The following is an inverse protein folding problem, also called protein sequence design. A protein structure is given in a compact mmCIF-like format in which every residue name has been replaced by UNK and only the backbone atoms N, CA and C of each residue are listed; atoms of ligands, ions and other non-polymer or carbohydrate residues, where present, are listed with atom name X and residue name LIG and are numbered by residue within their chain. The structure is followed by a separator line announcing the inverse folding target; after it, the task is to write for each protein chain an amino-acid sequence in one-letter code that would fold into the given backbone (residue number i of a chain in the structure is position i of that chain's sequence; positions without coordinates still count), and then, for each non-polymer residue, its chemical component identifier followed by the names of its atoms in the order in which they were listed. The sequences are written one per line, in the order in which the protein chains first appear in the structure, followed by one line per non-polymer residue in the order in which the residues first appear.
data_IF_949326644527
#
_entry.id   IF_949326644527
#
_cell.length_a   1.000
_cell.length_b   1.000
_cell.length_c   1.000
_cell.angle_alpha   90.00
_cell.angle_beta   90.00
_cell.angle_gamma   90.00
#
_symmetry.space_group_name_H-M   'P 1'
#
loop_
_entity.id
_entity.type
_entity.pdbx_description
1 polymer ?
#
# COMPACT_ATOMS: atom_id res chain seq x y z
N UNK A 1 -13.62 -1.85 21.02
CA UNK A 1 -14.41 -2.97 20.79
C UNK A 1 -13.90 -4.32 20.15
N UNK A 2 -12.84 -4.03 19.19
CA UNK A 2 -11.94 -4.78 18.14
C UNK A 2 -11.28 -5.64 19.17
N UNK A 3 -10.12 -4.98 20.05
CA UNK A 3 -9.43 -5.73 21.47
C UNK A 3 -10.68 -6.99 22.15
N UNK A 4 -11.76 -6.86 22.18
CA UNK A 4 -12.22 -7.95 23.04
C UNK A 4 -12.44 -9.21 22.40
N UNK A 5 -12.29 -9.05 21.04
CA UNK A 5 -12.01 -10.75 20.27
C UNK A 5 -10.68 -11.55 20.25
N UNK A 6 -9.50 -10.43 20.70
CA UNK A 6 -8.39 -11.08 21.12
C UNK A 6 -8.28 -11.86 22.22
N UNK A 7 -9.49 -11.78 23.01
CA UNK A 7 -9.58 -12.37 24.04
C UNK A 7 -10.77 -13.38 24.44
N UNK A 8 -11.25 -13.79 23.03
CA UNK A 8 -12.15 -15.02 22.85
C UNK A 8 -11.91 -16.30 23.34
N UNK A 9 -12.05 -17.20 23.21
CA UNK A 9 -12.20 -18.52 23.53
C UNK A 9 -12.19 -19.20 22.21
N UNK A 10 -12.92 -18.62 21.39
CA UNK A 10 -13.12 -18.85 19.75
C UNK A 10 -12.25 -18.72 18.87
N UNK A 11 -11.73 -19.54 18.82
CA UNK A 11 -10.84 -19.64 17.53
C UNK A 11 -10.94 -18.40 16.12
N UNK A 12 -12.06 -18.86 15.48
CA UNK A 12 -12.77 -18.47 14.70
C UNK A 12 -12.57 -16.47 14.66
N UNK A 13 -13.01 -16.32 16.43
CA UNK A 13 -13.10 -14.86 16.63
C UNK A 13 -11.81 -14.21 16.96
N UNK A 14 -11.10 -15.00 17.13
CA UNK A 14 -9.72 -14.15 17.47
C UNK A 14 -9.40 -13.98 16.46
N UNK A 15 -9.04 -15.55 15.48
CA UNK A 15 -8.79 -14.62 14.00
C UNK A 15 -9.24 -13.36 13.04
N UNK A 16 -10.63 -13.42 13.46
CA UNK A 16 -11.38 -12.24 12.93
C UNK A 16 -10.87 -10.67 13.57
N UNK A 17 -11.05 -11.32 14.75
CA UNK A 17 -10.35 -9.64 15.38
C UNK A 17 -9.12 -9.03 14.90
N UNK A 18 -7.98 -10.28 14.97
CA UNK A 18 -6.89 -9.71 14.44
C UNK A 18 -6.89 -9.34 12.95
N UNK A 19 -7.70 -9.64 12.03
CA UNK A 19 -8.10 -9.28 10.74
C UNK A 19 -8.36 -8.12 10.69
N UNK A 20 -9.85 -7.97 11.44
CA UNK A 20 -9.86 -6.13 11.47
C UNK A 20 -9.04 -5.45 12.46
N UNK A 21 -8.45 -5.38 13.13
CA UNK A 21 -7.36 -4.73 14.08
C UNK A 21 -6.22 -4.34 12.82
N UNK A 22 -5.69 -5.72 12.14
CA UNK A 22 -4.75 -4.95 10.99
C UNK A 22 -5.12 -4.19 9.97
N UNK A 23 -6.54 -4.27 9.31
CA UNK A 23 -6.73 -3.31 8.93
C UNK A 23 -6.92 -2.08 9.47
N UNK A 24 -7.16 -1.80 10.24
CA UNK A 24 -7.47 -0.40 11.17
C UNK A 24 -6.67 0.42 11.43
N UNK A 25 -5.70 -0.71 12.03
CA UNK A 25 -4.70 0.15 12.12
C UNK A 25 -3.08 0.50 10.99
N UNK A 26 -3.41 -0.63 9.91
CA UNK A 26 -2.79 -0.03 8.61
C UNK A 26 -3.62 1.38 8.31
N UNK A 27 -4.75 1.36 8.35
CA UNK A 27 -5.48 2.53 7.84
C UNK A 27 -4.59 3.62 8.34
N UNK A 28 -5.03 4.00 9.69
CA UNK A 28 -4.04 4.42 10.81
C UNK A 28 -2.82 5.13 10.41
N UNK A 29 -2.28 3.83 10.36
CA UNK A 29 -0.24 3.91 9.86
C UNK A 29 -0.14 4.22 8.74
N UNK A 30 -1.13 4.63 7.26
CA UNK A 30 -0.75 5.38 6.19
C UNK A 30 -1.42 6.48 6.18
N UNK A 31 -2.58 6.93 7.07
CA UNK A 31 -2.70 8.01 7.05
C UNK A 31 -1.88 9.20 7.69
N UNK A 32 -1.13 8.89 8.59
CA UNK A 32 -0.05 9.66 9.47
C UNK A 32 1.04 9.62 8.47
N UNK A 33 1.88 11.03 8.54
CA UNK A 33 3.22 10.81 8.11
C UNK A 33 4.29 10.09 8.61
N UNK A 34 4.95 10.41 6.85
CA UNK A 34 6.12 9.17 7.49
C UNK A 34 6.82 9.60 8.47
N UNK A 35 7.68 8.33 9.53
CA UNK A 35 8.64 8.69 10.56
C UNK A 35 7.84 9.34 11.38
N UNK A 36 6.49 9.39 11.31
CA UNK A 36 5.16 9.67 12.87
C UNK A 36 4.87 8.12 13.34
N UNK A 37 4.80 8.02 14.28
CA UNK A 37 3.99 7.12 15.37
C UNK A 37 2.50 7.05 15.03
N UNK A 38 1.83 5.88 15.17
CA UNK A 38 0.54 5.63 15.34
C UNK A 38 -0.10 6.38 16.77
N UNK A 39 -1.05 7.54 16.37
CA UNK A 39 -1.53 7.96 17.75
C UNK A 39 -1.92 6.57 18.38
N UNK A 40 -2.67 5.57 18.43
CA UNK A 40 -3.35 5.13 19.43
C UNK A 40 -1.91 4.37 20.25
N UNK A 41 -0.70 3.72 20.02
CA UNK A 41 0.13 3.40 20.34
C UNK A 41 0.16 3.19 21.71
N UNK A 42 0.07 4.19 22.49
CA UNK A 42 0.23 4.22 23.86
C UNK A 42 -0.66 3.62 24.73
N UNK A 43 -2.22 4.16 23.53
CA UNK A 43 -3.28 3.26 24.17
C UNK A 43 -3.37 1.60 24.33
N UNK A 44 -2.76 0.69 22.89
CA UNK A 44 -2.78 -0.23 23.07
C UNK A 44 -1.61 -1.01 23.89
N UNK A 45 -0.38 -0.34 23.79
CA UNK A 45 0.61 -0.70 25.01
C UNK A 45 -0.23 -0.61 26.37
N UNK A 46 -0.81 0.30 26.92
CA UNK A 46 -1.39 0.17 28.05
C UNK A 46 -2.68 -0.63 28.54
N UNK A 47 -3.50 -1.08 27.34
CA UNK A 47 -4.50 -2.15 27.48
C UNK A 47 -3.92 -3.75 27.55
N UNK A 48 -2.72 -3.95 27.39
CA UNK A 48 -1.99 -5.18 27.49
C UNK A 48 -2.06 -5.53 26.06
N UNK A 49 -2.63 -4.79 24.75
CA UNK A 49 -2.53 -5.56 23.63
C UNK A 49 -1.22 -6.06 22.86
N UNK A 50 -0.37 -5.63 23.18
CA UNK A 50 0.81 -6.01 22.52
C UNK A 50 1.35 -7.48 23.43
N UNK A 51 0.68 -7.36 24.44
CA UNK A 51 1.19 -9.02 25.31
C UNK A 51 0.66 -10.05 25.19
N UNK A 52 -0.95 -9.34 24.37
CA UNK A 52 -1.78 -10.62 23.72
C UNK A 52 -1.22 -10.74 22.78
N UNK A 53 -0.65 -10.37 21.43
CA UNK A 53 -0.23 -10.48 20.49
C UNK A 53 0.84 -11.21 20.37
N UNK A 54 1.84 -11.19 21.54
CA UNK A 54 2.84 -12.00 21.82
C UNK A 54 2.47 -12.98 21.79
N UNK A 55 1.42 -13.14 22.60
CA UNK A 55 0.86 -14.50 23.37
C UNK A 55 0.53 -15.54 22.11
N UNK A 56 -0.17 -14.87 21.69
CA UNK A 56 -1.29 -15.32 20.43
C UNK A 56 -0.36 -15.88 19.11
N UNK A 57 1.40 -14.74 19.47
CA UNK A 57 2.23 -15.55 18.06
C UNK A 57 3.21 -16.45 18.39
N UNK A 58 3.48 -16.37 19.39
CA UNK A 58 4.43 -17.42 19.84
C UNK A 58 2.95 -19.20 20.60
N UNK A 59 1.72 -19.16 20.86
CA UNK A 59 0.97 -20.01 20.94
C UNK A 59 1.35 -20.94 20.08
N UNK A 60 1.87 -22.49 20.40
CA UNK A 60 1.75 -23.54 19.30
C UNK A 60 0.91 -23.60 18.26
N UNK A 61 -0.68 -23.55 19.21
CA UNK A 61 -1.71 -23.76 18.27
C UNK A 61 -1.84 -22.84 17.18
N UNK A 62 -1.30 -21.98 17.04
CA UNK A 62 -1.29 -20.88 15.62
C UNK A 62 -0.02 -20.81 14.93
N UNK A 63 0.90 -21.90 15.04
CA UNK A 63 1.96 -21.86 14.15
C UNK A 63 1.63 -22.00 12.88
N UNK A 64 2.07 -21.18 11.95
CA UNK A 64 2.40 -21.36 10.84
C UNK A 64 0.14 -21.20 9.99
N UNK A 65 -0.10 -20.44 11.05
CA UNK A 65 -1.77 -20.02 11.20
C UNK A 65 -1.78 -18.45 10.57
N UNK A 66 -2.93 -18.23 9.84
CA UNK A 66 -3.31 -17.00 9.86
C UNK A 66 -3.21 -15.81 10.84
N UNK A 67 -3.52 -16.28 12.02
CA UNK A 67 -3.12 -15.80 13.38
C UNK A 67 -2.06 -15.51 13.61
N UNK A 68 -1.04 -16.53 13.68
CA UNK A 68 0.46 -15.56 13.51
C UNK A 68 0.68 -14.72 12.58
N UNK A 69 0.50 -15.08 11.64
CA UNK A 69 0.69 -13.93 10.50
C UNK A 69 0.25 -12.66 10.94
N UNK A 70 -1.45 -12.47 11.23
CA UNK A 70 -1.71 -11.41 11.75
C UNK A 70 -1.11 -10.61 12.91
N UNK A 71 -0.94 -11.64 13.85
CA UNK A 71 -0.18 -10.74 14.94
C UNK A 71 1.06 -10.51 14.80
N UNK A 72 1.71 -10.72 14.00
CA UNK A 72 3.11 -10.41 13.53
C UNK A 72 3.33 -9.46 13.17
N UNK A 73 2.35 -9.17 12.03
CA UNK A 73 1.61 -7.95 11.35
C UNK A 73 1.43 -6.77 12.01
N UNK A 74 0.48 -6.91 12.99
CA UNK A 74 -0.23 -5.74 14.08
C UNK A 74 0.86 -5.26 15.27
N UNK A 75 1.70 -6.50 15.49
CA UNK A 75 3.10 -5.98 16.00
C UNK A 75 3.92 -5.07 15.25
N UNK A 76 4.09 -5.42 13.85
CA UNK A 76 4.70 -4.45 12.85
C UNK A 76 3.89 -3.10 12.83
N UNK A 77 2.93 -2.73 12.55
CA UNK A 77 2.04 -1.52 12.45
C UNK A 77 2.54 -0.97 14.00
N UNK A 78 2.11 -1.61 15.06
CA UNK A 78 2.26 -0.56 16.04
C UNK A 78 3.69 -0.30 16.32
N UNK A 79 4.45 -0.55 16.06
CA UNK A 79 6.03 -0.44 15.98
C UNK A 79 6.17 0.59 14.85
N UNK A 80 5.69 1.46 13.90
CA UNK A 80 5.81 2.37 13.04
C UNK A 80 7.03 3.15 13.19
N UNK A 81 7.62 3.47 12.73
CA UNK A 81 8.53 4.64 12.86
C UNK A 81 9.48 4.62 14.85
N UNK A 82 9.34 3.70 15.04
CA UNK A 82 9.96 2.93 16.57
C UNK A 82 10.84 1.63 15.98
N UNK A 83 11.91 1.53 16.82
CA UNK A 83 12.96 0.63 17.41
C UNK A 83 11.78 -0.45 17.26
N UNK A 84 12.12 -1.64 17.16
CA UNK A 84 10.77 -2.78 17.52
C UNK A 84 11.82 -3.03 19.29
N UNK A 85 11.23 -3.30 20.28
CA UNK A 85 11.44 -4.24 21.53
C UNK A 85 12.63 -5.30 21.12
N UNK A 86 13.73 -5.35 21.51
CA UNK A 86 14.74 -6.39 21.13
C UNK A 86 14.77 -7.96 22.03
N UNK A 87 13.60 -7.70 22.99
CA UNK A 87 13.43 -8.98 23.12
C UNK A 87 12.74 -10.01 22.49
N UNK A 88 11.67 -9.46 21.71
CA UNK A 88 11.13 -10.43 20.51
C UNK A 88 11.52 -9.34 18.83
N UNK A 89 11.91 -8.31 19.23
CA UNK A 89 12.22 -7.98 17.71
C UNK A 89 12.63 -8.97 16.85
N UNK A 90 13.55 -9.01 16.50
CA UNK A 90 14.24 -10.05 15.70
C UNK A 90 13.28 -11.57 15.07
N UNK A 91 12.74 -12.05 16.02
CA UNK A 91 11.78 -13.18 15.90
C UNK A 91 10.22 -12.66 15.20
N UNK A 92 9.99 -11.93 15.81
CA UNK A 92 8.87 -10.69 14.62
C UNK A 92 9.28 -10.30 12.88
N UNK A 93 10.83 -10.42 12.74
CA UNK A 93 11.29 -9.20 11.73
C UNK A 93 11.50 -11.28 11.07
N UNK A 94 12.54 -11.77 11.46
CA UNK A 94 12.52 -12.63 10.98
C UNK A 94 11.07 -13.59 10.71
N UNK A 95 10.40 -13.93 11.27
CA UNK A 95 8.87 -14.28 10.88
C UNK A 95 8.11 -13.65 9.77
N UNK A 96 8.51 -12.22 9.58
CA UNK A 96 7.81 -11.28 8.30
C UNK A 96 8.34 -11.64 6.82
N UNK A 97 9.88 -11.73 7.25
CA UNK A 97 10.51 -12.04 6.22
C UNK A 97 10.40 -13.59 5.33
N UNK A 98 10.31 -14.26 6.28
CA UNK A 98 10.05 -15.66 5.55
C UNK A 98 8.72 -15.92 5.10
N UNK A 99 7.78 -14.97 5.68
CA UNK A 99 6.70 -15.41 5.52
C UNK A 99 5.82 -14.72 4.36
N UNK A 100 7.02 -13.97 3.64
CA UNK A 100 7.05 -13.22 2.19
C UNK A 100 6.54 -14.18 1.09
N UNK A 101 7.33 -15.61 1.79
CA UNK A 101 7.91 -16.26 0.56
C UNK A 101 6.65 -17.67 0.49
N UNK A 102 6.05 -17.57 1.45
CA UNK A 102 5.28 -19.13 1.63
C UNK A 102 3.86 -18.36 1.28
N UNK A 103 3.40 -17.66 0.96
CA UNK A 103 1.84 -17.69 1.07
C UNK A 103 1.71 -16.67 -0.56
N UNK A 104 0.23 -16.25 -0.57
CA UNK A 104 -0.79 -15.81 -0.99
C UNK A 104 0.03 -14.16 -1.56
N UNK A 105 -0.20 -13.79 -3.01
CA UNK A 105 0.67 -12.87 -3.07
C UNK A 105 -0.37 -11.33 -2.51
N UNK A 106 -0.88 -11.44 -1.59
CA UNK A 106 -2.08 -11.23 -0.32
C UNK A 106 -1.07 -10.87 0.80
N UNK A 107 -1.01 -12.23 1.28
CA UNK A 107 -0.13 -12.27 2.67
C UNK A 107 0.94 -11.93 2.60
N UNK A 108 1.82 -12.47 1.18
CA UNK A 108 2.79 -11.35 1.27
C UNK A 108 3.16 -9.67 1.25
N UNK A 109 2.06 -9.28 0.54
CA UNK A 109 1.72 -7.75 0.96
C UNK A 109 1.96 -7.24 2.19
N UNK A 110 0.86 -7.96 2.83
CA UNK A 110 0.82 -7.41 4.36
C UNK A 110 1.97 -7.57 4.99
N UNK A 111 2.63 -8.43 5.14
CA UNK A 111 3.88 -8.80 5.43
C UNK A 111 4.89 -7.31 4.92
N UNK A 112 5.00 -7.39 3.92
CA UNK A 112 5.72 -6.43 3.18
C UNK A 112 5.39 -4.87 4.12
N UNK A 113 3.89 -4.84 4.28
CA UNK A 113 3.52 -3.11 4.65
C UNK A 113 4.11 -3.34 6.02
N UNK A 114 4.26 -3.83 6.95
CA UNK A 114 4.70 -4.22 7.97
C UNK A 114 6.09 -3.72 8.34
N UNK A 115 6.86 -4.59 7.40
CA UNK A 115 8.30 -4.14 7.34
C UNK A 115 8.58 -3.02 6.70
N UNK A 116 8.22 -2.21 6.00
CA UNK A 116 7.65 -0.75 5.62
C UNK A 116 8.21 0.26 6.85
N UNK A 117 6.87 -0.31 7.61
CA UNK A 117 6.29 0.86 9.01
C UNK A 117 7.62 0.43 9.86
N UNK A 118 8.18 -0.50 10.04
CA UNK A 118 9.27 -1.07 10.58
C UNK A 118 10.42 0.11 10.27
N UNK A 119 10.40 -0.08 8.75
CA UNK A 119 11.69 0.61 8.16
C UNK A 119 11.99 2.32 8.40
N UNK A 120 10.50 2.63 8.94
CA UNK A 120 10.79 4.14 9.58
C UNK A 120 11.70 4.90 10.57
N UNK A 121 12.10 3.20 11.37
CA UNK A 121 12.95 3.74 11.97
C UNK A 121 14.38 2.97 11.71
N UNK A 122 15.31 3.86 12.04
CA UNK A 122 16.82 3.62 11.25
C UNK A 122 17.03 2.27 12.33
N UNK A 123 17.01 2.44 13.54
CA UNK A 123 17.40 1.09 14.46
C UNK A 123 17.08 -0.11 14.29
N UNK A 124 15.61 -0.53 13.56
CA UNK A 124 15.64 -1.55 13.03
C UNK A 124 16.10 -1.81 11.52
N UNK A 125 16.76 -1.04 10.69
CA UNK A 125 17.44 -1.69 9.81
C UNK A 125 18.70 -2.83 9.18
N UNK A 126 19.12 -2.85 10.34
CA UNK A 126 20.25 -4.24 10.31
C UNK A 126 19.59 -5.37 10.55
N UNK A 127 18.42 -5.69 11.46
CA UNK A 127 17.47 -6.81 11.60
C UNK A 127 16.61 -7.03 10.31
N UNK A 128 16.06 -5.49 9.27
CA UNK A 128 15.43 -5.94 8.70
C UNK A 128 16.38 -6.35 7.29
N UNK A 129 17.61 -5.91 7.41
CA UNK A 129 18.68 -6.28 6.23
C UNK A 129 19.22 -7.87 6.26
N UNK A 130 19.54 -8.16 7.13
CA UNK A 130 19.49 -9.10 7.88
C UNK A 130 19.35 -10.54 7.31
N UNK A 131 20.38 -11.56 6.91
CA UNK A 131 19.82 -12.82 6.34
C UNK A 131 20.04 -13.14 4.75
N UNK A 132 20.74 -11.87 4.35
CA UNK A 132 20.78 -11.98 2.37
C UNK A 132 19.78 -11.05 2.30
N UNK A 133 18.65 -10.68 3.09
CA UNK A 133 17.22 -10.75 2.44
C UNK A 133 17.21 -9.58 1.87
N UNK A 134 17.71 -8.75 1.11
CA UNK A 134 18.69 -7.32 0.48
C UNK A 134 18.35 -7.96 -0.79
N UNK A 135 19.22 -9.20 -0.74
CA UNK A 135 19.31 -9.99 -2.35
C UNK A 135 18.01 -10.67 -2.43
N UNK A 136 17.09 -11.14 -1.68
CA UNK A 136 15.90 -11.44 -1.87
C UNK A 136 14.78 -10.64 -2.66
N UNK A 137 14.82 -9.36 -1.63
CA UNK A 137 14.19 -7.98 -2.45
C UNK A 137 14.41 -8.10 -3.83
N UNK A 138 15.37 -7.88 -4.02
CA UNK A 138 16.05 -7.04 -5.08
C UNK A 138 15.51 -9.04 -6.75
N UNK A 139 15.59 -9.50 -6.01
CA UNK A 139 15.35 -10.95 -7.06
C UNK A 139 13.80 -11.02 -7.03
N UNK A 140 12.88 -10.41 -6.08
CA UNK A 140 11.45 -9.80 -6.26
C UNK A 140 11.37 -8.96 -7.17
N UNK A 141 11.89 -7.80 -7.42
CA UNK A 141 12.01 -7.15 -8.53
C UNK A 141 11.82 -7.95 -9.98
N UNK A 142 12.68 -8.64 -10.01
CA UNK A 142 13.36 -9.65 -11.42
C UNK A 142 12.38 -10.48 -11.84
N UNK A 143 11.47 -11.01 -10.55
CA UNK A 143 10.33 -11.76 -11.28
C UNK A 143 9.03 -11.62 -11.73
N UNK A 144 8.51 -11.55 -12.90
CA UNK A 144 7.71 -10.89 -13.63
C UNK A 144 6.31 -11.63 -12.92
N UNK A 145 6.35 -12.81 -12.34
CA UNK A 145 5.59 -13.25 -11.56
C UNK A 145 4.49 -12.81 -10.30
N UNK A 146 5.13 -12.21 -9.63
CA UNK A 146 5.53 -11.33 -8.34
C UNK A 146 4.47 -10.01 -8.35
N UNK A 147 3.70 -9.35 -9.66
CA UNK A 147 3.88 -8.20 -9.94
C UNK A 147 3.25 -7.47 -8.56
N UNK A 148 2.17 -7.85 -7.72
CA UNK A 148 1.72 -8.03 -6.68
C UNK A 148 2.55 -7.35 -5.31
N UNK A 149 3.86 -8.12 -5.39
CA UNK A 149 4.62 -7.36 -4.13
C UNK A 149 5.83 -6.13 -4.71
N UNK A 150 5.61 -5.95 -5.88
CA UNK A 150 6.22 -4.81 -6.13
C UNK A 150 6.33 -3.27 -6.03
N UNK A 151 5.35 -2.89 -5.46
CA UNK A 151 4.60 -2.46 -4.84
C UNK A 151 5.38 -1.71 -3.29
N UNK A 152 5.48 -3.06 -2.76
CA UNK A 152 5.83 -3.80 -1.11
C UNK A 152 7.21 -3.56 -1.25
N UNK A 153 7.72 -4.57 -2.21
CA UNK A 153 9.50 -4.09 -1.83
C UNK A 153 9.61 -3.31 -2.34
N UNK A 154 9.73 -2.53 -3.59
CA UNK A 154 10.03 -0.85 -3.84
C UNK A 154 9.65 -0.01 -2.81
N UNK A 155 8.16 0.10 -2.34
CA UNK A 155 8.31 0.76 -1.24
C UNK A 155 8.96 0.71 -0.15
N UNK A 156 9.46 -0.68 0.74
CA UNK A 156 10.07 -0.75 1.69
C UNK A 156 11.70 -0.71 1.37
N UNK A 157 12.15 -0.34 0.00
CA UNK A 157 13.39 0.70 -0.33
C UNK A 157 13.41 1.60 -0.40
N UNK A 158 12.20 2.11 -0.90
CA UNK A 158 12.38 3.93 -0.58
C UNK A 158 12.25 4.22 1.15
N UNK A 159 11.25 3.43 1.49
CA UNK A 159 11.82 3.67 3.73
C UNK A 159 13.13 3.72 3.86
N UNK A 160 13.43 2.38 3.20
CA UNK A 160 15.10 2.20 4.04
C UNK A 160 15.87 3.07 3.46
N UNK A 161 16.01 3.56 2.38
CA UNK A 161 16.66 4.55 1.64
C UNK A 161 16.66 5.83 2.15
N UNK A 162 15.46 6.50 2.64
CA UNK A 162 14.86 7.20 3.51
C UNK A 162 15.72 7.63 4.75
N UNK A 163 15.62 6.62 5.01
CA UNK A 163 15.64 6.73 6.75
C UNK A 163 16.73 6.04 7.19
N UNK A 164 17.69 5.51 6.30
CA UNK A 164 18.84 5.00 6.29
C UNK A 164 19.89 5.68 6.69
N UNK A 165 20.96 5.03 7.61
CA UNK A 165 22.59 5.66 7.16
C UNK A 165 22.96 5.92 5.94
N UNK A 166 24.19 6.27 5.95
CA UNK A 166 24.82 5.60 4.90
C UNK A 166 25.05 4.35 4.62
N UNK A 167 25.33 3.40 5.66
CA UNK A 167 26.13 2.17 4.87
C UNK A 167 24.63 1.30 4.55
N UNK A 168 23.26 2.02 4.78
CA UNK A 168 21.99 1.10 4.52
C UNK A 168 22.17 1.79 3.39
N UNK A 169 22.12 2.83 2.84
CA UNK A 169 22.17 3.40 1.27
C UNK A 169 22.91 3.00 0.73
N UNK A 170 24.52 2.95 0.66
CA UNK A 170 25.24 2.32 -0.10
C UNK A 170 24.89 1.02 -0.15
N UNK A 171 24.76 -0.11 0.54
CA UNK A 171 24.09 -1.29 0.74
C UNK A 171 22.87 -1.86 -0.43
N UNK A 172 22.24 -0.96 -0.40
CA UNK A 172 20.95 -0.64 -1.38
C UNK A 172 21.44 -0.44 -2.23
N UNK A 173 21.86 0.97 -2.74
CA UNK A 173 22.56 0.94 -3.69
C UNK A 173 23.36 0.11 -4.64
N UNK A 174 24.31 -0.84 -3.67
CA UNK A 174 25.33 -1.69 -4.48
C UNK A 174 24.50 -2.88 -4.99
N UNK A 175 23.02 -3.58 -4.51
CA UNK A 175 23.07 -4.60 -4.16
C UNK A 175 21.66 -4.27 -5.15
N UNK A 176 21.13 -3.39 -4.73
CA UNK A 176 19.64 -3.07 -6.15
C UNK A 176 19.79 -2.83 -7.39
N UNK A 177 18.94 -3.81 -8.77
CA UNK A 177 19.04 -3.70 -10.18
C UNK A 177 18.70 -2.55 -10.95
N UNK A 178 19.29 -1.49 -10.74
CA UNK A 178 18.96 0.29 -10.90
C UNK A 178 18.06 0.14 -12.02
N UNK A 179 18.54 -0.56 -13.36
CA UNK A 179 17.90 -0.93 -14.08
C UNK A 179 16.34 -0.97 -14.27
N UNK A 180 16.08 -2.36 -13.87
CA UNK A 180 15.13 -2.93 -13.24
C UNK A 180 14.01 -1.59 -12.66
N UNK A 181 14.34 -0.77 -12.01
CA UNK A 181 14.07 -0.07 -10.89
C UNK A 181 13.75 1.18 -11.76
N UNK A 182 14.52 1.59 -12.92
CA UNK A 182 14.42 2.48 -14.05
C UNK A 182 13.41 1.79 -15.00
N UNK A 183 13.34 0.58 -15.41
CA UNK A 183 12.05 -0.39 -16.12
C UNK A 183 11.00 0.33 -15.31
N UNK A 184 10.96 -0.22 -14.62
CA UNK A 184 9.24 -0.06 -13.61
C UNK A 184 8.89 1.44 -13.32
N UNK A 185 10.15 2.40 -13.23
CA UNK A 185 9.77 3.62 -13.30
C UNK A 185 9.24 4.53 -14.77
N UNK A 186 9.80 4.02 -15.70
CA UNK A 186 9.60 3.86 -17.38
C UNK A 186 8.49 3.53 -17.70
N UNK A 187 7.92 2.46 -17.34
CA UNK A 187 6.59 1.51 -17.37
C UNK A 187 5.16 2.52 -18.09
N UNK A 188 5.14 3.47 -17.50
CA UNK A 188 3.91 4.18 -17.75
C UNK A 188 4.18 5.10 -19.07
N UNK A 189 5.35 5.53 -19.85
CA UNK A 189 5.88 6.74 -20.94
C UNK A 189 6.43 5.82 -22.15
N UNK A 190 5.94 4.34 -21.91
CA UNK A 190 5.66 3.79 -23.43
C UNK A 190 4.66 4.48 -24.37
N UNK A 191 4.70 5.49 -25.30
CA UNK A 191 4.02 6.05 -26.19
C UNK A 191 3.09 4.60 -26.90
N UNK A 192 3.34 3.38 -27.20
CA UNK A 192 3.44 2.32 -28.01
C UNK A 192 1.88 1.74 -27.95
N UNK A 193 0.88 2.52 -28.98
CA UNK A 193 -0.25 2.18 -28.87
C UNK A 193 -1.14 1.00 -29.46
N UNK A 194 0.08 0.00 -29.03
CA UNK A 194 -0.50 -1.52 -29.73
C UNK A 194 -0.72 -2.90 -28.67
N UNK A 195 -0.44 -2.86 -27.05
CA UNK A 195 -0.92 -4.06 -26.62
C UNK A 195 -2.26 -3.92 -25.40
N UNK A 196 -3.28 -4.49 -26.18
CA UNK A 196 -3.96 -5.45 -25.39
C UNK A 196 -4.79 -4.78 -23.97
N UNK A 197 -6.28 -5.15 -24.14
CA UNK A 197 -7.32 -5.12 -22.97
C UNK A 197 -6.99 -5.02 -21.78
N UNK A 198 -5.91 -6.61 -21.69
CA UNK A 198 -5.16 -7.13 -20.29
C UNK A 198 -4.53 -6.00 -19.53
N UNK A 199 -4.31 -4.75 -19.90
CA UNK A 199 -3.34 -4.07 -19.50
C UNK A 199 -3.86 -3.08 -18.87
N UNK A 200 -5.56 -3.00 -19.13
CA UNK A 200 -6.30 -1.84 -18.19
C UNK A 200 -6.28 -2.40 -16.71
N UNK A 201 -6.80 -3.62 -16.54
CA UNK A 201 -7.26 -3.84 -14.80
C UNK A 201 -5.59 -3.60 -14.66
N UNK A 202 -4.54 -3.77 -15.29
CA UNK A 202 -2.99 -3.93 -14.62
C UNK A 202 -2.18 -2.24 -14.78
N UNK A 203 -3.16 -1.25 -15.07
CA UNK A 203 -2.71 -0.17 -15.44
C UNK A 203 -2.57 0.66 -13.96
N UNK A 204 -3.98 0.53 -12.88
CA UNK A 204 -4.19 1.06 -11.76
C UNK A 204 -3.31 0.50 -10.90
N UNK A 205 -2.96 -0.73 -11.15
CA UNK A 205 -1.64 -1.67 -9.88
C UNK A 205 -0.77 -0.78 -10.58
N UNK A 206 -0.29 -0.76 -11.38
CA UNK A 206 1.13 -0.45 -12.29
C UNK A 206 1.24 0.87 -11.72
N UNK A 207 0.56 1.95 -11.50
CA UNK A 207 0.35 3.48 -11.42
C UNK A 207 1.02 4.06 -10.24
N UNK A 208 0.70 3.25 -8.99
CA UNK A 208 1.36 3.00 -7.73
C UNK A 208 2.64 2.67 -7.95
N UNK A 209 3.26 1.73 -8.59
CA UNK A 209 4.15 0.80 -8.58
C UNK A 209 5.27 1.74 -9.58
N UNK A 210 4.46 2.56 -10.70
CA UNK A 210 5.43 3.36 -11.30
C UNK A 210 6.24 4.81 -10.62
N UNK A 211 4.99 5.26 -9.62
CA UNK A 211 5.33 6.44 -8.86
C UNK A 211 6.44 6.10 -7.85
N UNK A 212 6.31 5.33 -6.84
CA UNK A 212 7.18 4.73 -6.00
C UNK A 212 8.24 4.88 -6.93
N UNK A 213 8.58 3.62 -7.83
CA UNK A 213 9.54 3.40 -8.34
C UNK A 213 10.02 4.40 -8.77
N UNK A 214 9.79 5.70 -9.66
CA UNK A 214 10.42 6.84 -9.82
C UNK A 214 11.00 7.59 -9.08
N UNK A 215 10.32 7.16 -7.24
CA UNK A 215 10.75 8.28 -6.68
C UNK A 215 12.35 7.33 -6.41
N UNK A 216 12.17 6.04 -5.85
CA UNK A 216 13.25 5.07 -5.36
C UNK A 216 14.58 5.37 -6.28
N UNK A 217 14.36 5.36 -7.93
CA UNK A 217 15.23 5.95 -8.83
C UNK A 217 15.91 7.05 -8.65
N UNK A 218 15.37 8.30 -8.26
CA UNK A 218 15.63 9.41 -7.89
C UNK A 218 16.61 9.51 -7.17
N UNK A 219 16.15 8.95 -5.97
CA UNK A 219 16.97 8.96 -4.93
C UNK A 219 18.29 7.60 -4.64
N UNK A 220 18.49 6.77 -5.64
CA UNK A 220 19.28 6.27 -6.13
C UNK A 220 20.18 7.41 -7.17
N UNK A 221 19.80 7.85 -7.76
CA UNK A 221 20.54 8.48 -8.87
C UNK A 221 21.25 9.72 -7.76
N UNK A 222 20.17 10.68 -6.94
CA UNK A 222 20.78 11.50 -6.04
C UNK A 222 21.84 10.84 -5.51
N UNK A 223 21.85 9.58 -4.61
CA UNK A 223 23.02 9.23 -3.87
C UNK A 223 24.04 8.99 -4.88
N UNK A 224 24.16 8.50 -6.06
CA UNK A 224 25.01 8.41 -6.78
C UNK A 224 26.09 9.48 -7.22
N UNK A 225 25.19 11.18 -7.34
CA UNK A 225 25.61 12.33 -7.76
C UNK A 225 26.98 12.74 -6.44
N UNK A 226 25.85 12.58 -5.28
CA UNK A 226 26.37 12.74 -4.16
C UNK A 226 28.06 12.32 -3.48
N UNK A 227 27.92 11.08 -4.04
CA UNK A 227 29.36 9.75 -3.74
C UNK A 227 30.56 10.62 -5.07
N UNK A 228 29.96 11.17 -6.19
CA UNK A 228 31.06 11.12 -7.24
C UNK A 228 31.37 12.81 -6.87
N UNK A 229 30.74 13.47 -6.31
CA UNK A 229 30.96 15.07 -6.02
C UNK A 229 31.98 14.94 -4.64
N UNK A 230 32.16 13.97 -4.29
CA UNK A 230 33.07 13.88 -2.84
C UNK A 230 32.75 14.91 -1.44
N UNK A 231 33.20 14.40 -0.60
CA UNK A 231 33.03 15.19 0.63
C UNK A 231 32.84 16.66 0.74
N UNK A 232 32.88 17.46 0.18
CA UNK A 232 33.46 18.37 -0.10
C UNK A 232 33.03 19.76 -0.80
N UNK A 233 31.06 19.47 -1.01
CA UNK A 233 30.06 20.29 -1.22
C UNK A 233 29.22 20.78 -0.58
N UNK A 234 28.62 21.52 -0.27
CA UNK A 234 28.05 22.65 0.92
C UNK A 234 26.46 21.85 0.80
N UNK A 235 26.17 20.68 1.60
CA UNK A 235 24.74 20.04 1.65
C UNK A 235 23.62 21.04 1.21
N UNK A 236 23.26 22.14 1.80
CA UNK A 236 22.73 22.82 1.68
C UNK A 236 21.52 23.78 0.51
N UNK A 237 22.41 23.90 -0.33
CA UNK A 237 21.98 24.39 -1.43
C UNK A 237 21.53 23.52 -2.98
N UNK A 238 22.32 22.23 -2.77
CA UNK A 238 21.35 21.59 -3.66
C UNK A 238 20.40 20.75 -3.17
N UNK A 239 20.22 20.20 -2.07
CA UNK A 239 19.17 19.54 -1.59
C UNK A 239 18.05 20.53 -1.64
N UNK A 240 17.82 21.81 -1.65
CA UNK A 240 16.63 23.17 -2.06
C UNK A 240 16.34 22.99 -3.20
N UNK A 241 17.28 23.04 -3.78
CA UNK A 241 16.80 23.00 -5.51
C UNK A 241 16.00 22.54 -5.80
N UNK A 242 16.73 20.53 -5.48
CA UNK A 242 16.34 19.71 -6.17
C UNK A 242 14.78 19.25 -5.59
N UNK A 243 14.55 19.57 -4.07
CA UNK A 243 13.48 19.81 -3.33
C UNK A 243 12.40 20.87 -3.82
N UNK A 244 12.56 21.62 -4.75
CA UNK A 244 11.82 22.84 -4.82
C UNK A 244 11.41 22.22 -6.77
N UNK A 245 11.98 21.76 -7.48
CA UNK A 245 11.68 21.56 -8.82
C UNK A 245 10.80 20.09 -8.96
N UNK A 246 11.46 18.73 -7.47
CA UNK A 246 10.23 18.04 -7.69
C UNK A 246 9.23 18.22 -6.87
N UNK A 247 8.84 19.00 -6.16
CA UNK A 247 7.98 19.18 -4.73
C UNK A 247 6.70 20.24 -6.34
N UNK A 248 7.18 21.19 -7.52
CA UNK A 248 6.27 21.71 -8.66
C UNK A 248 5.91 20.19 -9.38
N UNK A 249 6.60 19.79 -9.44
CA UNK A 249 6.48 18.32 -10.19
C UNK A 249 5.25 17.80 -10.09
N UNK A 250 5.38 17.25 -8.41
CA UNK A 250 4.27 16.80 -7.72
C UNK A 250 3.00 17.09 -7.85
N UNK A 251 3.19 18.67 -7.28
CA UNK A 251 1.79 19.11 -7.03
C UNK A 251 0.94 19.45 -8.50
N UNK A 252 1.92 19.72 -9.79
CA UNK A 252 1.39 19.50 -11.16
C UNK A 252 0.79 18.28 -11.23
N UNK A 253 0.82 17.18 -11.07
CA UNK A 253 0.93 15.61 -11.29
C UNK A 253 -0.75 15.63 -10.39
N UNK A 254 -0.42 15.94 -9.25
CA UNK A 254 -1.57 16.01 -8.31
C UNK A 254 -3.10 17.08 -8.68
N UNK A 255 -2.25 17.96 -9.04
CA UNK A 255 -3.18 18.78 -9.98
C UNK A 255 -4.41 18.38 -10.75
N UNK A 256 -3.11 17.58 -11.64
CA UNK A 256 -3.75 16.62 -13.03
C UNK A 256 -4.57 15.63 -12.57
N UNK A 257 -4.49 14.59 -11.62
CA UNK A 257 -4.88 14.05 -11.19
C UNK A 257 -6.58 14.02 -10.71
N UNK A 258 -6.91 15.24 -9.65
CA UNK A 258 -7.81 16.14 -9.24
C UNK A 258 -8.56 16.22 -9.88
N UNK A 259 -7.87 16.78 -11.37
CA UNK A 259 -8.72 17.49 -12.43
C UNK A 259 -9.40 16.27 -13.13
N UNK A 260 -8.43 15.07 -13.71
CA UNK A 260 -9.45 13.78 -14.02
C UNK A 260 -10.13 13.37 -13.37
N UNK A 261 -10.13 13.16 -11.74
CA UNK A 261 -10.92 13.13 -10.91
C UNK A 261 -12.55 13.74 -11.21
N UNK A 262 -12.07 14.70 -11.42
CA UNK A 262 -13.48 16.11 -11.29
C UNK A 262 -13.97 15.64 -12.56
N UNK A 263 -13.44 15.38 -13.82
CA UNK A 263 -14.32 15.49 -15.25
C UNK A 263 -14.76 13.65 -15.00
N UNK A 264 -14.17 12.83 -14.29
CA UNK A 264 -15.25 11.01 -14.36
C UNK A 264 -15.84 11.64 -13.35
N UNK A 265 -16.12 12.11 -12.08
CA UNK A 265 -17.28 12.55 -11.39
C UNK A 265 -18.55 13.43 -12.25
N UNK A 266 -18.08 14.12 -12.80
CA UNK A 266 -19.35 15.21 -13.88
C UNK A 266 -19.96 14.06 -14.63
N UNK A 267 -18.68 13.58 -15.11
CA UNK A 267 -19.46 12.27 -16.52
C UNK A 267 -20.34 11.28 -15.91
N UNK A 268 -20.00 11.14 -14.57
CA UNK A 268 -20.59 10.15 -13.78
C UNK A 268 -22.27 10.69 -13.55
N UNK A 269 -21.92 11.84 -12.84
CA UNK A 269 -23.29 12.91 -12.45
C UNK A 269 -24.77 13.11 -14.10
N UNK A 270 -23.73 13.22 -15.14
CA UNK A 270 -24.38 12.95 -16.45
C UNK A 270 -25.04 11.83 -16.68
N UNK A 271 -24.82 10.95 -16.50
CA UNK A 271 -24.79 9.64 -16.81
C UNK A 271 -26.27 8.70 -15.95
N UNK A 272 -25.98 9.45 -14.84
CA UNK A 272 -27.25 9.34 -13.63
C UNK A 272 -28.12 10.25 -14.18
N UNK A 273 -28.28 11.31 -14.44
CA UNK A 273 -29.30 12.26 -15.13
C UNK A 273 -29.95 11.93 -15.96
N UNK A 274 -29.30 11.27 -17.22
CA UNK A 274 -30.14 10.44 -18.08
C UNK A 274 -30.65 9.29 -18.09
N UNK A 275 -29.81 8.39 -17.12
CA UNK A 275 -30.53 7.28 -16.48
C UNK A 275 -32.14 7.74 -15.83
N UNK A 276 -31.92 8.59 -15.34
CA UNK A 276 -33.10 9.03 -14.19
C UNK A 276 -34.65 10.02 -15.56
N UNK A 277 -33.67 10.50 -16.31
CA UNK A 277 -34.84 10.82 -17.43
C UNK A 277 -35.35 9.71 -18.01
N UNK A 278 -34.43 8.65 -18.75
CA UNK A 278 -35.00 7.73 -19.42
C UNK A 278 -36.52 6.52 -17.91
N UNK A 279 -35.79 6.49 -17.75
CA UNK A 279 -36.90 5.74 -16.39
C UNK A 279 -37.81 6.92 -16.38
N UNK A 280 -38.04 8.28 -16.01
CA UNK A 280 -39.50 9.13 -15.85
C UNK A 280 -40.38 9.15 -17.28
N UNK A 281 -39.84 8.98 -18.49
CA UNK A 281 -40.23 8.69 -19.85
C UNK A 281 -40.90 7.36 -20.12
N UNK A 282 -40.26 6.26 -19.42
CA UNK A 282 -40.62 4.85 -19.34
C UNK A 282 -42.03 4.93 -18.52
N UNK A 283 -41.94 5.55 -17.43
CA UNK A 283 -43.24 5.82 -16.37
C UNK A 283 -44.43 6.51 -17.21
N UNK A 284 -44.27 7.79 -17.41
CA UNK A 284 -45.03 8.14 -18.56
C UNK A 284 -45.48 7.53 -19.83
N UNK A 285 -45.03 6.62 -20.27
CA UNK A 285 -45.49 5.85 -21.27
C UNK A 285 -45.77 4.84 -21.50
N UNK A 286 -45.75 4.20 -19.89
CA UNK A 286 -46.24 3.21 -19.05
C UNK A 286 -47.74 3.46 -18.76
N UNK A 287 -47.93 4.80 -18.11
CA UNK A 287 -49.21 5.04 -17.47
C UNK A 287 -49.80 5.89 -19.18
N UNK A 288 -49.48 6.11 -19.75
CA UNK A 288 -50.49 6.45 -21.46
C UNK A 288 -50.83 5.28 -21.83
N UNK A 289 -50.07 4.21 -21.68
CA UNK A 289 -50.72 2.64 -22.33
C UNK A 289 -51.65 2.13 -21.46
N UNK A 290 -51.67 2.40 -20.28
CA UNK A 290 -52.67 2.02 -19.33
C UNK A 290 -53.69 3.12 -19.09
N UNK A 291 -53.81 4.10 -19.44
CA UNK A 291 -55.27 5.23 -19.71
C UNK A 291 -55.46 4.47 -21.54
N UNK A 292 -54.98 4.44 -22.51
CA UNK A 292 -55.61 4.33 -23.69
C UNK A 292 -56.10 2.59 -23.53
N UNK A 293 -55.99 1.43 -22.53
CA UNK A 293 -56.12 0.21 -22.11
C UNK A 293 -57.59 0.48 -21.78
N UNK A 294 -57.55 1.33 -20.98
CA UNK A 294 -58.99 1.63 -19.96
C UNK A 294 -60.59 2.23 -20.94
N UNK A 295 -59.34 3.00 -21.92
CA UNK A 295 -60.69 3.60 -22.91
C UNK A 295 -61.12 2.99 -23.97
N UNK A 296 -60.33 1.59 -24.08
CA UNK A 296 -60.46 0.68 -25.03
C UNK A 296 -61.60 -0.45 -24.61
N UNK A 297 -61.62 -0.48 -23.02
CA UNK A 297 -62.15 -1.45 -22.39
C UNK A 297 -63.78 -0.59 -22.47
N UNK A 298 -63.34 0.78 -22.07
CA UNK A 298 -64.89 1.21 -21.68
C UNK A 298 -65.82 1.55 -23.15
N UNK A 299 -64.84 1.66 -24.45
CA UNK A 299 -65.63 1.66 -25.56
C UNK A 299 -66.71 0.23 -25.92
N UNK A 300 -65.99 -0.91 -25.76
CA UNK A 300 -66.21 -2.23 -25.82
C UNK A 300 -67.56 -2.69 -24.88
N UNK A 301 -67.73 -2.04 -23.96
CA UNK A 301 -68.90 -1.98 -22.86
C UNK A 301 -70.46 -1.33 -23.10
N UNK A 302 -69.69 -0.60 -24.12
CA UNK A 302 -71.39 0.45 -24.44
C UNK A 302 -71.21 1.80 -23.63
N UNK A 303 -70.36 1.93 -22.60
CA UNK A 303 -70.44 2.87 -21.98
C UNK A 303 -70.33 4.53 -22.39
#
# INVERSE_FOLDING_TARGET
WVTKFLYSEDYDMIEFGLFIMKRFLYFIANAESLGIQIPQREQLQNKGIQAKLLEIFHTDKYKNSRKQLYSASIIGLIYKALQINSEFGKEIIDFLKETIHIQDQYDASVQLQSLQFLAESQQNHELILSGGFLNELNNFLKDDKKVFTYIGVVTLFVKLFKFGTPETKEQIWKTISRDRVKILADYGNDDDTQKSKSRLIKKNHYENVIVIAGELYRLLIEYQNKEQQGPGMNQQEGDKQIQTENKQKYQQKEEEIKEELNVKQMEKEQQQGDEQKEQQQLKQGNEQKYITQVYQILEQDGK
#
